data_IF_452380907747
#
_entry.id   IF_452380907747
#
_cell.length_a   1.000
_cell.length_b   1.000
_cell.length_c   1.000
_cell.angle_alpha   90.00
_cell.angle_beta   90.00
_cell.angle_gamma   90.00
#
_symmetry.space_group_name_H-M   'P 1'
#
loop_
_entity.id
_entity.type
_entity.pdbx_description
1 polymer ?
#
# COMPACT_ATOMS: atom_id res chain seq x y z
N UNK A 1 10.73 -5.78 32.95
CA UNK A 1 10.56 -5.11 33.64
C UNK A 1 10.47 -3.77 33.12
N UNK A 2 12.02 -3.06 32.34
CA UNK A 2 11.64 -1.68 32.00
C UNK A 2 10.89 -1.85 30.46
N UNK A 3 10.12 -2.84 29.84
CA UNK A 3 9.31 -2.48 28.11
C UNK A 3 8.11 -2.26 28.83
N UNK A 4 7.65 -2.51 29.77
CA UNK A 4 6.43 -2.16 30.74
C UNK A 4 6.77 -1.13 31.14
N UNK A 5 7.52 -0.35 31.64
CA UNK A 5 7.97 0.94 32.38
C UNK A 5 8.00 1.87 30.97
N UNK A 6 8.45 1.68 29.91
CA UNK A 6 8.47 2.28 29.09
C UNK A 6 7.39 2.88 27.77
N UNK A 7 6.21 1.38 28.11
CA UNK A 7 4.94 0.87 27.65
C UNK A 7 4.07 2.15 28.49
N UNK A 8 4.08 1.69 29.81
CA UNK A 8 3.06 2.82 30.32
C UNK A 8 3.34 4.47 30.19
N UNK A 9 4.81 4.82 30.37
CA UNK A 9 5.09 6.60 30.55
C UNK A 9 4.68 6.86 28.93
N UNK A 10 5.13 6.34 27.49
CA UNK A 10 4.82 6.70 26.33
C UNK A 10 3.90 5.91 25.64
N UNK A 11 3.32 5.52 26.37
CA UNK A 11 1.41 4.58 25.56
C UNK A 11 0.72 6.09 24.72
N UNK A 12 0.46 7.24 25.33
CA UNK A 12 -0.20 7.94 24.63
C UNK A 12 0.00 8.79 23.55
N UNK A 13 1.46 8.58 23.64
CA UNK A 13 2.40 9.21 22.61
C UNK A 13 2.46 8.29 21.12
N UNK A 14 2.84 6.88 21.63
CA UNK A 14 3.06 5.65 21.02
C UNK A 14 1.67 5.65 20.34
N UNK A 15 0.59 5.37 20.79
CA UNK A 15 -0.88 5.35 20.47
C UNK A 15 -1.41 6.77 19.25
N UNK A 16 -0.73 8.22 19.29
CA UNK A 16 -1.05 9.17 18.67
C UNK A 16 -0.48 8.78 16.97
N UNK A 17 1.24 8.55 17.29
CA UNK A 17 2.04 8.09 16.22
C UNK A 17 1.63 6.66 15.63
N UNK A 18 1.10 5.60 16.15
CA UNK A 18 0.02 4.86 15.68
C UNK A 18 -0.99 5.34 14.36
N UNK A 19 -1.63 6.16 15.17
CA UNK A 19 -2.78 6.81 14.03
C UNK A 19 -2.36 7.48 13.35
N UNK A 20 -1.50 7.99 13.46
CA UNK A 20 -0.70 8.41 12.69
C UNK A 20 -0.09 7.69 11.27
N UNK A 21 0.34 6.33 11.37
CA UNK A 21 0.52 5.74 10.32
C UNK A 21 -0.39 4.70 9.85
N UNK A 22 -1.38 4.52 10.74
CA UNK A 22 -2.62 4.04 10.18
C UNK A 22 -3.41 5.35 9.36
N UNK A 23 -3.53 6.39 9.47
CA UNK A 23 -3.93 7.10 8.53
C UNK A 23 -2.95 7.51 7.57
N UNK A 24 -1.71 7.57 7.27
CA UNK A 24 -1.02 7.73 6.14
C UNK A 24 -0.97 6.15 5.43
N UNK A 25 -1.34 4.93 6.02
CA UNK A 25 -1.62 3.92 5.35
C UNK A 25 -3.08 3.50 4.62
N UNK A 26 -3.90 4.11 5.43
CA UNK A 26 -5.23 3.90 4.59
C UNK A 26 -5.24 5.17 3.24
N UNK A 27 -5.20 5.95 3.59
CA UNK A 27 -4.64 7.26 2.89
C UNK A 27 -4.16 6.92 1.13
N UNK A 28 -3.10 6.09 1.60
CA UNK A 28 -2.25 5.34 0.47
C UNK A 28 -3.35 4.40 -0.27
N UNK A 29 -3.82 3.81 0.57
CA UNK A 29 -4.36 2.40 0.34
C UNK A 29 -5.69 2.92 -0.84
N UNK A 30 -6.03 3.82 -0.41
CA UNK A 30 -7.16 4.20 -1.24
C UNK A 30 -7.21 4.91 -2.91
N UNK A 31 -6.29 5.56 -2.36
CA UNK A 31 -5.51 6.15 -3.87
C UNK A 31 -4.54 4.69 -4.83
N UNK A 32 -3.69 3.94 -3.93
CA UNK A 32 -3.27 3.16 -4.67
C UNK A 32 -3.87 1.86 -5.47
N UNK A 33 -5.24 1.80 -4.34
CA UNK A 33 -6.61 0.40 -5.28
C UNK A 33 -6.62 1.72 -6.53
N UNK A 34 -7.04 2.72 -6.48
CA UNK A 34 -7.29 3.36 -7.73
C UNK A 34 -6.82 3.37 -8.87
N UNK A 35 -5.55 3.82 -8.66
CA UNK A 35 -3.98 3.64 -9.30
C UNK A 35 -4.10 2.02 -9.66
N UNK A 36 -4.31 1.30 -9.03
CA UNK A 36 -4.32 -0.18 -9.42
C UNK A 36 -5.13 -0.54 -10.47
N UNK A 37 -6.68 -0.79 -10.13
CA UNK A 37 -7.49 -0.54 -11.00
C UNK A 37 -7.11 0.08 -12.75
N UNK A 38 -6.98 1.05 -12.40
CA UNK A 38 -6.72 1.81 -13.69
C UNK A 38 -5.40 1.40 -14.52
N UNK A 39 -4.22 1.15 -13.84
CA UNK A 39 -3.09 0.82 -14.80
C UNK A 39 -3.02 -0.55 -14.51
N UNK A 40 -4.19 -1.87 -13.87
CA UNK A 40 -4.17 -2.90 -13.74
C UNK A 40 -4.72 -3.26 -15.05
N UNK A 41 -6.13 -2.60 -15.75
CA UNK A 41 -6.94 -2.66 -16.57
C UNK A 41 -6.23 -2.21 -18.20
N UNK A 42 -5.16 -1.35 -17.91
CA UNK A 42 -4.40 -0.95 -18.84
C UNK A 42 -3.89 -2.17 -19.61
N UNK A 43 -2.75 -2.95 -18.82
CA UNK A 43 -2.18 -4.10 -18.72
C UNK A 43 -3.25 -5.36 -19.51
N UNK A 44 -4.10 -5.09 -19.40
CA UNK A 44 -4.83 -6.16 -20.00
C UNK A 44 -5.55 -5.81 -21.47
N UNK A 45 -4.97 -4.61 -21.41
CA UNK A 45 -5.97 -4.13 -22.90
C UNK A 45 -5.29 -4.48 -23.99
N UNK A 46 -5.86 -4.62 -25.43
CA UNK A 46 -5.39 -4.59 -26.68
C UNK A 46 -4.74 -3.79 -27.28
N UNK A 47 -4.87 -2.23 -26.87
CA UNK A 47 -4.85 -1.01 -27.12
C UNK A 47 -2.59 -1.30 -26.45
N UNK A 48 -1.37 -1.23 -27.39
CA UNK A 48 -0.51 -1.69 -26.95
C UNK A 48 0.61 -0.44 -26.35
N UNK A 49 -0.81 0.96 -26.76
CA UNK A 49 -0.02 2.61 -26.10
C UNK A 49 -0.19 2.35 -25.10
N UNK A 50 -1.69 1.98 -24.31
CA UNK A 50 -1.94 1.63 -23.21
C UNK A 50 -1.29 0.69 -22.35
N UNK A 51 -1.12 -0.19 -22.86
CA UNK A 51 -0.50 -1.64 -22.13
C UNK A 51 0.77 -1.11 -22.00
N UNK A 52 1.72 -0.47 -22.80
CA UNK A 52 3.25 -0.04 -23.20
C UNK A 52 2.93 1.21 -22.10
N UNK A 53 2.30 1.98 -21.58
CA UNK A 53 2.42 3.09 -20.95
C UNK A 53 2.30 2.76 -19.53
N UNK A 54 1.46 1.68 -19.06
CA UNK A 54 1.08 1.22 -17.74
C UNK A 54 2.18 0.23 -17.63
N UNK A 55 2.47 -0.42 -18.24
CA UNK A 55 3.78 -1.23 -17.99
C UNK A 55 4.94 -0.60 -17.83
N UNK A 56 5.04 0.77 -18.39
CA UNK A 56 6.21 1.78 -18.44
C UNK A 56 6.09 1.90 -16.41
N UNK A 57 5.20 2.35 -16.05
CA UNK A 57 4.85 2.87 -14.72
C UNK A 57 5.34 1.49 -14.09
N UNK A 58 4.61 0.49 -14.03
CA UNK A 58 4.50 -0.63 -12.61
C UNK A 58 6.24 -0.72 -12.90
N UNK A 59 6.49 -1.23 -14.13
CA UNK A 59 8.07 -1.97 -14.39
C UNK A 59 9.55 -0.59 -13.25
N UNK A 60 8.99 0.33 -13.37
CA UNK A 60 9.71 1.77 -13.36
C UNK A 60 9.63 1.78 -11.23
N UNK A 61 8.17 1.83 -10.89
CA UNK A 61 7.93 1.75 -9.49
C UNK A 61 8.20 0.58 -8.88
N UNK A 62 7.73 -0.58 -9.51
CA UNK A 62 8.68 -2.06 -8.48
C UNK A 62 10.09 -2.27 -8.89
N UNK A 63 10.64 -1.83 -9.96
CA UNK A 63 12.20 -1.92 -9.83
C UNK A 63 13.06 -0.65 -9.38
N UNK A 64 12.39 0.28 -8.26
CA UNK A 64 13.27 1.14 -7.68
C UNK A 64 12.87 1.10 -6.10
N UNK A 65 13.76 1.45 -5.02
CA UNK A 65 13.34 1.08 -3.48
C UNK A 65 12.45 2.00 -3.52
N UNK A 66 11.55 2.21 -2.34
CA UNK A 66 10.41 2.98 -2.02
C UNK A 66 11.03 4.04 -1.50
N UNK A 67 12.12 4.34 -0.61
CA UNK A 67 12.79 5.33 0.20
C UNK A 67 13.48 5.94 -0.78
N UNK A 68 14.16 5.90 -2.22
CA UNK A 68 14.42 6.53 -3.45
C UNK A 68 13.63 7.25 -4.25
N UNK A 69 12.03 6.22 -4.04
CA UNK A 69 11.06 7.37 -4.16
C UNK A 69 10.28 8.47 -3.31
N UNK A 70 10.67 8.25 -1.88
CA UNK A 70 9.91 9.44 -1.43
C UNK A 70 11.20 10.16 -1.20
N UNK A 71 12.59 10.30 -1.81
CA UNK A 71 13.29 11.42 -1.74
C UNK A 71 12.95 12.06 -2.97
N UNK A 72 12.78 11.54 -4.24
CA UNK A 72 13.00 11.99 -5.57
C UNK A 72 11.31 12.62 -5.25
N UNK A 73 10.33 12.24 -4.57
CA UNK A 73 8.76 12.81 -4.60
C UNK A 73 9.07 13.83 -3.62
N UNK A 74 9.64 13.60 -2.54
CA UNK A 74 9.58 14.80 -1.18
C UNK A 74 10.76 16.22 -1.61
N UNK A 75 12.14 15.81 -2.00
CA UNK A 75 13.30 16.83 -2.19
C UNK A 75 13.10 16.89 -4.05
N UNK A 76 12.82 16.27 -4.75
CA UNK A 76 13.04 16.15 -6.13
C UNK A 76 12.12 17.05 -6.72
N UNK A 77 10.57 16.74 -6.78
CA UNK A 77 9.45 17.25 -6.81
C UNK A 77 9.49 18.76 -6.45
N UNK A 78 9.80 19.43 -5.50
CA UNK A 78 9.52 20.78 -4.71
C UNK A 78 10.67 21.13 -5.07
N UNK A 79 11.95 20.63 -5.31
CA UNK A 79 12.66 21.61 -6.21
C UNK A 79 12.68 21.49 -7.68
N UNK A 80 12.16 21.17 -8.75
CA UNK A 80 11.87 21.16 -10.07
C UNK A 80 10.51 22.22 -9.88
N UNK A 81 9.64 22.06 -9.12
CA UNK A 81 8.41 23.46 -9.11
C UNK A 81 8.48 24.16 -8.35
N UNK A 82 10.02 24.30 -7.86
CA UNK A 82 10.36 25.58 -6.52
C UNK A 82 10.06 27.14 -7.67
N UNK A 83 10.21 27.14 -8.66
CA UNK A 83 10.02 28.37 -9.81
C UNK A 83 8.45 28.89 -9.71
N UNK A 84 7.67 27.83 -9.48
CA UNK A 84 6.11 27.90 -10.02
C UNK A 84 5.61 28.21 -8.28
N UNK A 85 6.16 28.20 -7.41
CA UNK A 85 5.76 28.73 -5.52
C UNK A 85 5.18 27.70 -4.89
N UNK A 86 5.85 26.22 -5.30
CA UNK A 86 5.37 25.13 -5.13
C UNK A 86 6.08 24.88 -4.13
N UNK A 87 5.50 24.62 -2.46
CA UNK A 87 6.24 23.91 -1.34
C UNK A 87 5.02 22.80 -0.82
N UNK A 88 5.53 21.77 -0.29
CA UNK A 88 4.98 20.40 0.32
C UNK A 88 3.98 21.31 1.72
N UNK A 89 4.70 22.08 2.46
CA UNK A 89 4.47 22.74 3.28
C UNK A 89 3.00 23.15 3.15
N UNK A 90 2.44 23.94 2.32
CA UNK A 90 1.01 24.75 1.87
C UNK A 90 0.18 23.25 1.68
N UNK A 91 0.51 22.15 0.95
CA UNK A 91 -0.32 21.24 1.34
C UNK A 91 -0.59 20.01 2.10
N UNK A 92 0.11 20.11 2.89
CA UNK A 92 0.20 19.01 4.08
C UNK A 92 1.72 18.36 4.54
N UNK A 93 3.10 19.23 4.06
CA UNK A 93 4.03 18.55 4.14
C UNK A 93 4.66 17.24 3.69
N UNK A 94 5.42 16.98 4.83
CA UNK A 94 6.08 15.83 4.40
C UNK A 94 4.83 14.47 4.36
N UNK A 95 3.81 14.53 5.12
CA UNK A 95 2.53 13.74 5.09
C UNK A 95 2.16 13.44 3.98
N UNK A 96 2.07 14.63 3.05
CA UNK A 96 1.43 14.45 1.76
C UNK A 96 1.94 13.72 1.06
N UNK A 97 3.38 14.11 0.52
CA UNK A 97 4.47 13.66 -0.36
C UNK A 97 4.55 12.18 0.30
N UNK A 98 4.46 11.70 1.77
CA UNK A 98 4.43 10.45 1.78
C UNK A 98 3.30 9.78 1.11
N UNK A 99 2.45 9.92 1.37
CA UNK A 99 0.80 9.77 0.99
C UNK A 99 0.97 9.88 -0.54
N UNK A 100 2.16 10.32 -1.28
CA UNK A 100 1.69 10.16 -2.57
C UNK A 100 2.60 9.15 -3.37
N UNK A 101 3.59 9.45 -2.64
CA UNK A 101 5.09 8.09 -2.76
C UNK A 101 4.25 6.32 -2.64
N UNK A 102 3.52 6.62 -1.34
CA UNK A 102 3.01 5.04 -0.83
C UNK A 102 1.58 5.05 -2.24
N UNK A 103 1.45 5.95 -2.33
CA UNK A 103 0.00 5.58 -2.98
C UNK A 103 0.68 5.18 -4.26
N UNK A 104 1.76 5.60 -4.78
CA UNK A 104 1.87 5.50 -6.26
C UNK A 104 2.77 3.96 -6.04
N UNK A 105 3.50 3.69 -4.95
CA UNK A 105 4.56 2.51 -5.14
C UNK A 105 3.35 1.23 -4.71
N UNK A 106 2.86 1.33 -3.73
CA UNK A 106 1.65 0.23 -3.35
C UNK A 106 0.46 0.27 -4.73
N UNK A 107 0.03 1.10 -5.48
CA UNK A 107 -0.71 1.20 -6.74
C UNK A 107 -0.54 0.55 -7.80
N UNK A 108 1.27 0.33 -8.17
CA UNK A 108 2.45 -0.30 -8.98
C UNK A 108 1.47 -2.01 -8.57
N UNK A 109 1.96 -1.94 -7.35
CA UNK A 109 1.82 -3.49 -6.74
C UNK A 109 0.19 -4.08 -7.00
N UNK A 110 -0.25 -2.97 -6.58
CA UNK A 110 -2.05 -3.66 -6.86
C UNK A 110 -1.91 -3.57 -8.47
N UNK A 111 -1.65 -2.88 -8.98
CA UNK A 111 -1.80 -3.18 -10.67
C UNK A 111 -1.23 -4.32 -11.21
N UNK A 112 -0.27 -5.46 -10.40
CA UNK A 112 0.25 -6.56 -10.86
C UNK A 112 -0.47 -7.44 -10.54
N UNK A 113 -1.39 -7.17 -9.23
CA UNK A 113 -2.39 -8.21 -8.65
C UNK A 113 -3.48 -8.30 -9.56
N UNK A 114 -4.12 -6.99 -9.99
CA UNK A 114 -4.89 -6.92 -10.21
C UNK A 114 -5.01 -8.20 -11.75
N UNK A 115 -3.87 -7.32 -12.45
CA UNK A 115 -3.94 -8.12 -14.25
C UNK A 115 -3.22 -9.66 -13.76
N UNK A 116 -2.84 -10.59 -12.84
CA UNK A 116 -1.96 -11.24 -12.20
C UNK A 116 -3.62 -12.24 -12.20
N UNK A 117 -4.43 -11.40 -11.26
CA UNK A 117 -6.25 -12.08 -11.23
C UNK A 117 -7.13 -11.88 -11.94
N UNK A 118 -6.96 -11.34 -13.13
CA UNK A 118 -7.56 -11.65 -14.26
C UNK A 118 -6.98 -12.57 -15.13
N UNK A 119 -5.68 -12.58 -15.44
CA UNK A 119 -5.04 -13.76 -16.12
C UNK A 119 -5.16 -15.14 -15.10
N UNK A 120 -5.40 -15.19 -13.97
CA UNK A 120 -5.65 -16.50 -13.38
C UNK A 120 -6.99 -17.10 -13.75
N UNK A 121 -8.26 -16.28 -14.26
CA UNK A 121 -9.38 -17.15 -14.82
C UNK A 121 -9.32 -17.63 -15.64
N UNK A 122 -9.69 -19.14 -15.92
CA UNK A 122 -9.22 -19.89 -16.77
C UNK A 122 -10.24 -19.47 -18.25
N UNK A 123 -9.24 -19.83 -19.63
CA UNK A 123 -9.71 -19.15 -20.64
C UNK A 123 -11.09 -19.46 -21.10
N UNK A 124 -11.23 -21.34 -21.09
CA UNK A 124 -12.19 -21.79 -21.28
C UNK A 124 -13.50 -21.06 -20.51
N UNK A 125 -13.61 -19.77 -19.57
CA UNK A 125 -14.72 -19.20 -18.84
C UNK A 125 -14.74 -18.22 -19.80
N UNK A 126 -14.23 -17.66 -20.23
CA UNK A 126 -14.18 -16.50 -21.43
C UNK A 126 -15.49 -17.40 -22.93
N UNK A 127 -14.40 -18.10 -23.46
CA UNK A 127 -14.73 -18.74 -24.47
C UNK A 127 -16.15 -19.64 -24.19
N UNK A 128 -16.78 -20.07 -22.78
CA UNK A 128 -18.06 -20.46 -22.72
C UNK A 128 -18.77 -19.52 -22.81
N UNK A 129 -18.55 -18.29 -22.34
CA UNK A 129 -19.53 -16.94 -22.02
C UNK A 129 -20.06 -16.84 -23.18
N UNK A 130 -18.77 -16.41 -24.09
CA UNK A 130 -19.32 -16.11 -25.80
C UNK A 130 -20.01 -16.98 -26.00
N UNK A 131 -19.72 -18.35 -26.14
CA UNK A 131 -20.56 -18.75 -26.87
C UNK A 131 -21.69 -19.24 -26.70
N UNK A 132 -22.15 -18.54 -25.01
CA UNK A 132 -23.38 -18.31 -24.92
C UNK A 132 -24.16 -16.78 -25.47
N UNK A 133 -23.31 -16.13 -26.42
CA UNK A 133 -24.03 -14.89 -26.60
C UNK A 133 -23.15 -13.38 -25.73
N UNK A 134 -22.74 -13.44 -24.94
CA UNK A 134 -22.38 -12.60 -24.30
C UNK A 134 -21.25 -12.07 -25.35
N UNK A 135 -21.47 -10.27 -24.91
CA UNK A 135 -20.64 -9.69 -25.60
C UNK A 135 -19.00 -9.67 -24.67
N UNK A 136 -17.72 -9.38 -25.55
CA UNK A 136 -16.49 -9.64 -24.48
C UNK A 136 -16.80 -9.21 -23.10
N UNK A 137 -17.09 -7.07 -23.37
CA UNK A 137 -17.36 -6.62 -21.74
C UNK A 137 -18.61 -7.25 -21.10
N UNK A 138 -19.46 -8.03 -21.31
CA UNK A 138 -20.47 -8.61 -20.81
C UNK A 138 -19.83 -9.72 -20.27
N UNK A 139 -18.98 -10.38 -20.70
CA UNK A 139 -18.35 -12.11 -20.31
C UNK A 139 -17.55 -11.07 -19.46
N UNK A 140 -17.06 -10.54 -19.39
CA UNK A 140 -15.53 -9.83 -18.54
C UNK A 140 -16.32 -9.27 -17.26
N UNK A 141 -17.32 -8.29 -17.17
CA UNK A 141 -18.08 -8.22 -16.08
C UNK A 141 -19.18 -8.98 -15.29
N UNK A 142 -19.08 -9.70 -16.04
CA UNK A 142 -20.36 -10.94 -15.27
C UNK A 142 -19.66 -12.28 -14.74
N UNK A 143 -18.97 -12.79 -15.87
CA UNK A 143 -18.19 -13.96 -15.95
C UNK A 143 -16.72 -13.77 -14.91
N UNK A 144 -15.78 -12.95 -15.66
CA UNK A 144 -14.52 -13.16 -15.38
C UNK A 144 -14.52 -12.18 -13.91
N UNK A 145 -14.28 -10.95 -14.03
CA UNK A 145 -14.45 -10.03 -12.76
C UNK A 145 -14.74 -10.70 -11.21
N UNK A 146 -15.95 -11.31 -11.01
CA UNK A 146 -16.54 -11.91 -9.91
C UNK A 146 -15.14 -13.04 -9.48
N UNK A 147 -15.20 -13.84 -10.60
CA UNK A 147 -14.15 -14.85 -10.19
C UNK A 147 -12.85 -14.21 -9.70
N UNK A 148 -11.98 -13.74 -11.18
CA UNK A 148 -11.06 -12.77 -10.64
C UNK A 148 -10.65 -11.81 -9.20
N UNK A 149 -11.99 -11.50 -8.49
CA UNK A 149 -11.72 -10.91 -7.44
C UNK A 149 -11.45 -11.89 -6.73
N UNK A 150 -12.07 -12.93 -6.74
CA UNK A 150 -11.84 -13.80 -4.94
C UNK A 150 -10.83 -14.36 -5.51
N UNK A 151 -9.69 -14.87 -6.51
CA UNK A 151 -8.58 -14.87 -6.27
C UNK A 151 -7.28 -13.98 -6.27
N UNK A 152 -8.14 -12.43 -6.55
CA UNK A 152 -6.74 -11.34 -5.86
C UNK A 152 -6.85 -11.09 -4.65
N UNK A 153 -8.11 -11.04 -3.80
CA UNK A 153 -8.56 -10.55 -2.68
C UNK A 153 -7.04 -10.85 -1.64
N UNK A 154 -7.00 -12.13 -1.74
CA UNK A 154 -5.73 -12.50 -0.56
C UNK A 154 -5.12 -11.76 -0.75
N UNK A 155 -4.17 -11.30 -2.00
CA UNK A 155 -3.17 -10.55 -2.56
C UNK A 155 -3.12 -9.25 -1.95
N UNK A 156 -4.24 -8.85 -2.28
CA UNK A 156 -4.82 -7.26 -1.98
C UNK A 156 -4.37 -7.08 -0.45
N UNK A 157 -4.89 -7.89 0.37
CA UNK A 157 -5.32 -7.84 1.59
C UNK A 157 -3.55 -7.92 2.29
N UNK A 158 -2.56 -8.87 1.59
CA UNK A 158 -1.70 -9.07 2.29
C UNK A 158 -0.60 -7.56 1.47
N UNK A 159 -1.02 -7.20 0.38
CA UNK A 159 -0.63 -5.58 -0.27
C UNK A 159 -0.71 -4.51 1.06
N UNK A 160 -2.04 -4.96 1.62
CA UNK A 160 -2.21 -3.86 2.50
C UNK A 160 -1.56 -4.22 4.00
N UNK A 161 -1.01 -5.31 3.77
CA UNK A 161 -0.03 -5.01 5.31
C UNK A 161 1.12 -4.80 4.80
N UNK A 162 1.77 -5.08 3.92
CA UNK A 162 2.44 -4.03 3.28
C UNK A 162 2.83 -3.23 3.72
N UNK A 163 2.03 -2.25 2.56
CA UNK A 163 1.71 -0.87 2.82
C UNK A 163 1.76 -0.55 3.62
N UNK A 164 1.11 -1.01 5.32
CA UNK A 164 0.89 -0.13 6.55
C UNK A 164 2.56 -0.30 7.08
N UNK A 165 3.25 -1.63 7.13
CA UNK A 165 4.80 -1.41 7.71
C UNK A 165 5.67 -0.59 6.43
N UNK A 166 5.38 -0.52 5.03
CA UNK A 166 6.29 0.62 4.34
C UNK A 166 6.19 2.07 5.06
N UNK A 167 5.02 2.16 5.16
CA UNK A 167 4.96 3.51 6.00
C UNK A 167 5.99 4.00 7.38
N UNK A 168 6.85 2.92 7.84
CA UNK A 168 8.41 2.89 8.91
C UNK A 168 9.21 3.58 7.48
N UNK A 169 9.22 3.53 6.69
CA UNK A 169 10.25 3.57 5.74
C UNK A 169 10.11 5.23 5.44
N UNK A 170 9.01 5.76 5.47
CA UNK A 170 9.00 7.15 5.04
C UNK A 170 9.20 8.37 6.33
N UNK A 171 9.62 7.50 7.33
CA UNK A 171 10.05 8.30 8.63
C UNK A 171 11.77 9.14 7.96
N UNK A 172 11.88 8.60 6.85
CA UNK A 172 13.23 9.34 6.47
C UNK A 172 12.80 10.59 5.92
N UNK A 173 11.85 10.85 5.19
CA UNK A 173 11.04 12.33 4.92
C UNK A 173 10.98 12.81 6.23
N UNK A 174 10.87 12.77 7.79
CA UNK A 174 10.71 13.51 8.38
C UNK A 174 8.34 13.09 8.88
N UNK A 175 8.13 12.43 8.58
CA UNK A 175 6.78 11.95 8.94
C UNK A 175 7.44 11.10 10.41
N UNK A 176 6.50 11.79 11.13
CA UNK A 176 5.64 11.85 12.86
C UNK A 176 4.86 10.54 12.87
N UNK A 177 5.38 9.60 12.26
CA UNK A 177 4.42 7.91 12.60
C UNK A 177 5.41 7.28 13.30
N UNK A 178 4.67 6.03 13.33
CA UNK A 178 5.69 5.19 15.33
C UNK A 178 7.34 4.67 14.37
N UNK A 179 7.67 4.90 13.72
CA UNK A 179 9.24 4.28 13.64
C UNK A 179 9.79 5.74 13.97
N UNK A 180 9.51 6.64 13.35
CA UNK A 180 9.69 8.10 13.61
C UNK A 180 9.86 8.56 15.11
N UNK A 181 8.64 8.22 15.66
CA UNK A 181 8.83 7.65 17.13
C UNK A 181 9.46 7.00 18.12
N UNK A 182 9.63 6.15 17.68
CA UNK A 182 10.94 4.99 17.89
C UNK A 182 12.32 6.01 18.27
N UNK A 183 12.74 6.71 16.60
CA UNK A 183 13.93 6.75 16.69
C UNK A 183 14.25 7.82 17.83
N UNK A 184 12.98 9.27 17.98
CA UNK A 184 13.21 9.90 18.43
C UNK A 184 13.53 9.43 20.26
N UNK A 185 12.58 8.48 20.90
CA UNK A 185 12.80 8.11 21.96
C UNK A 185 14.16 7.67 22.37
N UNK A 186 14.39 6.42 21.29
CA UNK A 186 15.75 5.79 21.28
C UNK A 186 17.25 7.00 21.35
N UNK A 187 16.96 8.28 20.20
CA UNK A 187 18.08 9.26 20.80
C UNK A 187 18.32 10.11 22.05
N UNK A 188 17.05 10.24 22.74
CA UNK A 188 16.70 10.73 24.30
C UNK A 188 17.15 9.70 25.14
N UNK A 189 17.28 8.35 24.85
CA UNK A 189 17.65 7.19 26.17
C UNK A 189 18.41 6.08 25.41
N UNK A 190 19.85 6.59 25.44
CA UNK A 190 20.72 5.39 24.90
C UNK A 190 20.68 3.80 25.52
N UNK A 191 20.69 3.82 26.91
CA UNK A 191 20.31 3.02 27.67
C UNK A 191 19.25 1.77 27.33
N UNK A 192 18.22 2.43 26.51
CA UNK A 192 16.96 2.14 26.28
C UNK A 192 16.59 1.46 25.09
N UNK A 193 18.05 1.86 23.93
CA UNK A 193 17.60 1.25 22.76
C UNK A 193 16.71 0.59 22.29
N UNK A 194 17.59 -0.95 22.61
CA UNK A 194 16.92 -2.28 22.39
C UNK A 194 15.22 -2.44 22.72
N UNK A 195 14.95 -1.93 24.15
CA UNK A 195 13.81 -2.05 24.68
C UNK A 195 13.05 -1.49 23.88
N UNK A 196 12.64 -0.04 23.54
CA UNK A 196 12.39 0.63 22.62
C UNK A 196 11.96 0.41 21.23
N UNK A 197 12.92 -0.15 20.92
CA UNK A 197 12.53 -0.60 19.50
C UNK A 197 11.83 -2.51 19.58
N UNK A 198 11.98 -3.59 20.41
CA UNK A 198 10.72 -3.56 21.04
C UNK A 198 9.24 -3.72 21.43
N UNK A 199 9.09 -2.48 21.92
CA UNK A 199 8.13 -1.96 22.17
C UNK A 199 7.46 -1.41 20.67
N UNK A 200 8.28 -0.96 19.98
CA UNK A 200 7.36 -0.34 18.77
C UNK A 200 7.22 -1.11 17.65
N UNK A 201 7.70 -2.80 17.64
CA UNK A 201 7.78 -4.10 17.22
C UNK A 201 6.46 -4.29 17.87
N UNK A 202 6.16 -4.36 18.61
CA UNK A 202 4.95 -4.61 19.71
C UNK A 202 3.63 -4.17 19.18
N UNK A 203 3.94 -3.43 18.73
CA UNK A 203 2.57 -2.01 18.38
C UNK A 203 2.36 -2.43 16.81
N UNK A 204 3.36 -2.69 15.82
CA UNK A 204 3.27 -2.92 14.46
C UNK A 204 2.69 -4.27 14.29
N UNK A 205 3.51 -5.21 14.99
CA UNK A 205 2.56 -6.95 15.05
C UNK A 205 1.21 -6.68 15.66
N UNK A 206 0.91 -5.97 16.56
CA UNK A 206 -0.43 -6.03 16.73
C UNK A 206 -1.73 -5.12 15.72
N UNK A 207 -1.59 -4.14 15.50
CA UNK A 207 -2.09 -3.97 14.06
C UNK A 207 -1.82 -4.61 12.65
N UNK A 208 -0.20 -5.17 12.66
CA UNK A 208 -0.63 -6.46 11.33
C UNK A 208 -1.05 -7.50 11.73
N UNK A 209 -1.11 -8.26 12.85
CA UNK A 209 -1.59 -9.60 12.97
C UNK A 209 -2.82 -9.16 13.06
N UNK A 210 -3.85 -8.61 13.76
CA UNK A 210 -5.34 -7.93 13.72
C UNK A 210 -5.52 -8.00 12.37
N UNK A 211 -5.06 -7.56 11.37
CA UNK A 211 -5.28 -7.31 9.93
C UNK A 211 -5.02 -8.75 9.13
N UNK A 212 -4.08 -9.47 9.67
CA UNK A 212 -3.87 -10.89 9.02
C UNK A 212 -5.05 -11.96 9.81
N UNK A 213 -5.37 -11.59 10.84
CA UNK A 213 -6.62 -12.22 11.10
C UNK A 213 -7.83 -11.83 10.50
N UNK A 214 -8.23 -10.90 10.53
CA UNK A 214 -9.31 -10.40 9.58
C UNK A 214 -9.49 -10.55 7.87
N UNK A 215 -8.24 -10.92 7.18
CA UNK A 215 -7.53 -11.18 6.15
C UNK A 215 -7.93 -12.79 6.04
N UNK A 216 -7.61 -13.16 7.07
CA UNK A 216 -8.52 -15.39 7.27
C UNK A 216 -9.24 -15.69 7.12
N UNK A 217 -10.26 -14.98 7.81
CA UNK A 217 -12.03 -14.95 8.45
C UNK A 217 -12.50 -14.14 6.78
N UNK A 218 -11.55 -13.42 6.22
CA UNK A 218 -12.51 -13.05 4.75
C UNK A 218 -12.31 -14.47 3.68
N UNK A 219 -11.16 -14.85 3.89
CA UNK A 219 -10.96 -15.70 2.98
C UNK A 219 -11.43 -17.01 3.01
N UNK A 220 -11.85 -17.33 4.15
CA UNK A 220 -12.32 -18.62 4.50
C UNK A 220 -14.20 -18.43 4.00
N UNK A 221 -14.27 -16.86 4.26
CA UNK A 221 -16.03 -16.58 3.74
C UNK A 221 -16.24 -17.14 2.44
N UNK A 222 -15.21 -16.24 1.76
CA UNK A 222 -15.50 -16.31 0.24
C UNK A 222 -15.10 -17.92 -0.41
N UNK A 223 -14.63 -18.31 0.12
CA UNK A 223 -13.80 -20.22 0.10
C UNK A 223 -15.13 -20.75 -0.16
N UNK A 224 -15.56 -20.47 1.34
CA UNK A 224 -17.18 -21.67 1.31
C UNK A 224 -18.35 -20.99 0.75
N UNK A 225 -18.49 -19.93 0.04
CA UNK A 225 -19.63 -18.78 -0.05
C UNK A 225 -19.86 -19.60 -1.36
N UNK A 226 -20.57 -20.71 -1.54
CA UNK A 226 -20.91 -20.98 -2.33
C UNK A 226 -22.42 -21.56 -2.09
#
# INVERSE_FOLDING_TARGET
>A
MEVVKILIKYFPSLVIALMETVKLSVLSLIFALILGVFFGLFRITKNRFLKVFASTYVEIIRGTPLMVQAFIIYYGVAQVLKPTGFSWSEIGGAFTAGAVTLSLNSGAYMAEIIRGGIEAVDVGQMEAARSLGLSYIQSLRKVILPQAFRIMLPSIINQCIISLKDTSILSVIGIRELTMSGKILAANSTSLVMTIWIVIAIFYFAVCFSLSLGAKYLEVKLKYGK
#
